data_IF_000251808935
#
_entry.id   IF_000251808935
#
_cell.length_a   1.000
_cell.length_b   1.000
_cell.length_c   1.000
_cell.angle_alpha   90.00
_cell.angle_beta   90.00
_cell.angle_gamma   90.00
#
_symmetry.space_group_name_H-M   'P 1'
#
loop_
_entity.id
_entity.type
_entity.pdbx_description
1 polymer ?
#
# COMPACT_ATOMS: atom_id res chain seq x y z
N UNK A 1 12.88 7.41 -18.29
CA UNK A 1 13.83 6.56 -17.24
C UNK A 1 14.86 6.04 -18.05
N UNK A 2 16.30 5.84 -17.44
CA UNK A 2 17.23 5.13 -18.43
C UNK A 2 16.75 3.97 -18.09
N UNK A 3 16.04 2.82 -18.53
CA UNK A 3 15.97 1.26 -17.71
C UNK A 3 17.39 0.31 -18.07
N UNK A 4 18.06 0.41 -16.99
CA UNK A 4 19.45 -0.27 -16.92
C UNK A 4 19.19 -1.94 -17.61
N UNK A 5 20.19 -2.17 -18.27
CA UNK A 5 19.79 -3.63 -18.79
C UNK A 5 19.81 -4.99 -17.96
N UNK A 6 18.99 -5.78 -18.24
CA UNK A 6 18.82 -7.34 -17.35
C UNK A 6 20.65 -8.24 -17.15
N UNK A 7 21.68 -7.38 -17.89
CA UNK A 7 22.84 -8.08 -17.55
C UNK A 7 23.80 -7.32 -16.58
N UNK A 8 22.95 -6.46 -16.67
CA UNK A 8 23.67 -4.98 -15.74
C UNK A 8 23.11 -5.44 -14.06
N UNK A 9 21.85 -5.44 -13.63
CA UNK A 9 21.23 -5.90 -12.57
C UNK A 9 21.85 -7.16 -12.44
N UNK A 10 22.10 -8.31 -13.08
CA UNK A 10 22.81 -9.71 -13.09
C UNK A 10 23.96 -10.12 -12.39
N UNK A 11 24.82 -8.69 -13.07
CA UNK A 11 26.50 -8.41 -12.76
C UNK A 11 26.41 -8.46 -11.27
N UNK A 12 25.77 -6.68 -10.67
CA UNK A 12 25.53 -6.31 -9.30
C UNK A 12 25.15 -7.76 -8.62
N UNK A 13 23.80 -8.18 -8.97
CA UNK A 13 23.81 -9.42 -8.49
C UNK A 13 24.50 -10.60 -7.92
N UNK A 14 25.46 -10.74 -8.91
CA UNK A 14 26.87 -11.96 -8.51
C UNK A 14 27.58 -11.25 -7.59
N UNK A 15 27.99 -9.64 -7.83
CA UNK A 15 29.05 -9.42 -7.20
C UNK A 15 28.25 -9.21 -5.93
N UNK A 16 27.10 -8.81 -5.66
CA UNK A 16 26.63 -9.03 -4.43
C UNK A 16 27.08 -10.08 -3.49
N UNK A 17 26.77 -11.44 -3.75
CA UNK A 17 26.99 -12.62 -3.69
C UNK A 17 28.66 -13.46 -3.19
N UNK A 18 29.37 -12.53 -3.65
CA UNK A 18 31.19 -12.93 -3.60
C UNK A 18 31.11 -12.47 -2.42
N UNK A 19 31.76 -12.49 -1.58
CA UNK A 19 32.12 -12.39 0.20
C UNK A 19 33.47 -10.99 0.26
N UNK A 20 34.23 -11.11 -0.82
CA UNK A 20 34.95 -9.78 -1.73
C UNK A 20 34.55 -8.27 -1.28
N UNK A 21 33.19 -8.33 -1.86
CA UNK A 21 32.69 -6.78 -2.16
C UNK A 21 32.08 -6.00 -1.04
N UNK A 22 31.79 -6.79 -0.03
CA UNK A 22 30.74 -5.94 1.34
C UNK A 22 31.42 -4.96 1.82
N UNK A 23 32.28 -5.05 1.93
CA UNK A 23 33.23 -3.92 2.38
C UNK A 23 33.33 -2.50 1.80
N UNK A 24 33.75 -3.07 0.41
CA UNK A 24 33.97 -2.07 -0.80
C UNK A 24 32.66 -1.53 -1.22
N UNK A 25 31.44 -2.04 -1.32
CA UNK A 25 29.86 -1.73 -1.91
C UNK A 25 29.59 -0.86 -0.55
N UNK A 26 29.69 -0.86 0.90
CA UNK A 26 29.53 -0.16 1.68
C UNK A 26 30.27 0.77 1.99
N UNK A 27 31.84 1.46 1.21
CA UNK A 27 32.04 2.11 1.38
C UNK A 27 31.95 3.22 0.02
N UNK A 28 31.83 2.63 -0.98
CA UNK A 28 31.23 3.27 -2.27
C UNK A 28 30.04 3.96 -2.08
N UNK A 29 28.96 3.30 -1.77
CA UNK A 29 27.93 3.44 -1.34
C UNK A 29 28.06 4.67 -0.55
N UNK A 30 28.17 5.07 0.65
CA UNK A 30 28.79 5.87 1.62
C UNK A 30 29.09 6.91 1.26
N UNK A 31 30.06 6.92 0.00
CA UNK A 31 30.85 7.84 -0.74
C UNK A 31 29.75 8.40 -1.62
N UNK A 32 29.21 7.55 -2.53
CA UNK A 32 27.67 8.13 -3.07
C UNK A 32 26.67 8.65 -2.79
N UNK A 33 26.48 8.46 -1.05
CA UNK A 33 25.20 8.38 -0.58
C UNK A 33 25.92 10.19 0.44
N UNK A 34 27.36 10.02 0.30
CA UNK A 34 27.83 11.76 1.04
C UNK A 34 27.14 12.85 -0.09
N UNK A 35 27.08 12.60 -1.34
CA UNK A 35 26.76 13.15 -2.71
C UNK A 35 25.05 13.30 -2.71
N UNK A 36 25.19 12.46 -2.53
CA UNK A 36 23.48 12.15 -3.42
C UNK A 36 22.17 12.57 -2.37
N UNK A 37 21.39 13.31 -3.04
CA UNK A 37 19.82 14.00 -1.98
C UNK A 37 19.50 12.77 -1.61
N UNK A 38 19.29 12.28 -2.66
CA UNK A 38 18.08 11.38 -2.77
C UNK A 38 18.07 9.97 -3.56
N UNK A 39 17.99 8.90 -2.68
CA UNK A 39 18.02 7.67 -3.40
C UNK A 39 16.42 6.88 -3.38
N UNK A 40 15.84 6.55 -4.39
CA UNK A 40 14.68 5.42 -4.66
C UNK A 40 15.26 4.30 -4.87
N UNK A 41 14.44 3.08 -3.81
CA UNK A 41 14.82 2.03 -3.53
C UNK A 41 13.51 1.02 -3.88
N UNK A 42 13.93 -0.18 -4.00
CA UNK A 42 12.99 -1.00 -3.56
C UNK A 42 12.98 -1.89 -1.95
N UNK A 43 12.05 -3.02 -1.94
CA UNK A 43 12.40 -3.83 -0.82
C UNK A 43 13.67 -4.63 -0.86
N UNK A 44 14.08 -4.84 -1.84
CA UNK A 44 14.90 -5.25 -2.31
C UNK A 44 16.44 -5.06 -1.70
N UNK A 45 16.42 -3.20 -1.47
CA UNK A 45 17.73 -2.46 -1.20
C UNK A 45 17.83 -2.20 0.48
N UNK A 46 16.99 -2.81 1.12
CA UNK A 46 16.51 -2.39 2.38
C UNK A 46 17.77 -3.11 3.30
N UNK A 47 18.79 -4.06 2.66
CA UNK A 47 19.78 -4.68 4.31
C UNK A 47 20.61 -3.91 3.52
N UNK A 48 21.00 -2.56 4.01
CA UNK A 48 22.52 -2.12 4.56
C UNK A 48 22.76 -0.67 4.21
N UNK A 49 21.50 0.49 4.29
CA UNK A 49 21.70 1.44 4.28
C UNK A 49 21.71 2.20 5.58
N UNK A 50 22.79 2.11 6.34
CA UNK A 50 23.17 2.82 7.47
C UNK A 50 23.53 3.88 7.81
N UNK A 51 22.85 4.84 7.41
CA UNK A 51 23.09 6.38 7.09
C UNK A 51 22.26 6.92 8.77
N UNK A 52 23.22 7.83 9.42
CA UNK A 52 22.55 8.14 10.57
C UNK A 52 21.90 9.72 10.51
N UNK A 53 22.09 10.38 9.08
CA UNK A 53 21.61 11.66 9.04
C UNK A 53 20.27 11.33 7.79
N UNK A 54 19.58 10.37 7.44
CA UNK A 54 18.37 10.67 6.64
C UNK A 54 17.36 11.48 7.38
N UNK A 55 16.71 12.49 6.29
CA UNK A 55 15.59 13.37 6.68
C UNK A 55 14.43 12.98 6.36
N UNK A 56 14.64 12.12 5.49
CA UNK A 56 13.13 11.88 4.63
C UNK A 56 12.81 10.64 4.38
N UNK A 57 11.67 9.74 4.93
CA UNK A 57 11.80 8.31 4.04
C UNK A 57 10.30 8.39 3.46
N UNK A 58 10.11 8.14 2.45
CA UNK A 58 8.85 8.35 1.80
C UNK A 58 8.66 6.70 0.88
N UNK A 59 7.33 6.61 1.80
CA UNK A 59 6.72 5.02 0.88
C UNK A 59 6.04 5.55 0.11
N UNK A 60 6.28 4.85 -1.11
CA UNK A 60 5.41 4.97 -2.38
C UNK A 60 4.58 3.59 -2.76
N UNK A 61 3.14 3.56 -2.23
CA UNK A 61 2.73 2.38 -2.20
C UNK A 61 2.67 1.46 -0.84
N UNK A 62 1.84 0.46 -0.41
CA UNK A 62 1.51 -0.37 1.08
C UNK A 62 2.99 -1.14 1.09
N UNK A 63 3.23 -0.93 2.48
CA UNK A 63 4.02 -1.45 2.72
C UNK A 63 3.76 -2.80 3.02
N UNK A 64 4.64 -4.57 2.91
CA UNK A 64 3.55 -5.42 2.76
C UNK A 64 3.28 -5.97 4.60
N UNK A 65 3.61 -4.99 5.15
CA UNK A 65 3.37 -5.26 6.63
C UNK A 65 3.74 -4.03 7.82
N UNK A 66 3.40 -4.00 8.68
CA UNK A 66 3.81 -3.25 10.10
C UNK A 66 5.17 -2.62 10.01
N UNK A 67 5.91 -4.28 10.50
CA UNK A 67 7.20 -4.32 10.55
C UNK A 67 8.18 -4.23 9.27
N UNK A 68 8.07 -4.24 8.34
CA UNK A 68 8.37 -4.12 7.00
C UNK A 68 8.49 -2.30 7.07
N UNK A 69 7.35 -1.76 6.89
CA UNK A 69 7.22 0.07 7.63
C UNK A 69 7.59 0.36 8.49
N UNK A 70 7.44 -0.45 9.76
CA UNK A 70 8.87 -0.04 10.90
C UNK A 70 10.29 -0.19 10.48
N UNK A 71 10.83 -1.29 10.20
CA UNK A 71 12.15 -1.12 9.82
C UNK A 71 12.55 -0.38 8.57
N UNK A 72 11.54 0.18 7.64
CA UNK A 72 11.74 0.95 6.43
C UNK A 72 12.35 2.23 7.41
N UNK A 73 11.16 2.57 7.57
CA UNK A 73 10.84 3.90 8.44
C UNK A 73 11.52 4.87 9.46
N UNK A 74 12.40 3.65 10.04
CA UNK A 74 13.06 3.61 11.25
C UNK A 74 14.78 3.56 10.87
N UNK A 75 15.33 3.50 9.55
CA UNK A 75 16.01 4.48 8.58
C UNK A 75 16.26 6.11 8.84
N UNK A 76 15.60 6.86 8.98
CA UNK A 76 15.60 7.64 9.52
C UNK A 76 15.83 8.30 10.35
N UNK A 77 16.72 9.74 10.92
CA UNK A 77 16.62 10.44 12.29
C UNK A 77 18.08 9.91 13.16
N UNK A 78 18.17 8.86 12.82
CA UNK A 78 19.20 7.89 13.34
C UNK A 78 20.38 8.60 14.24
N UNK A 79 20.74 10.12 13.31
CA UNK A 79 21.41 10.86 14.21
C UNK A 79 20.41 11.59 15.33
N UNK A 80 19.58 11.05 16.11
CA UNK A 80 18.46 11.49 16.88
C UNK A 80 17.80 13.35 16.65
N UNK A 81 18.01 13.65 15.34
CA UNK A 81 17.49 14.79 14.67
C UNK A 81 15.99 14.07 14.18
N UNK A 82 15.54 15.07 14.09
CA UNK A 82 13.95 15.28 13.52
C UNK A 82 14.27 14.67 12.06
N UNK A 83 13.02 13.64 11.96
CA UNK A 83 13.00 13.38 9.95
C UNK A 83 11.54 12.79 10.15
N UNK A 84 10.96 13.30 8.54
CA UNK A 84 9.83 12.71 8.16
C UNK A 84 9.76 11.62 7.73
N UNK A 85 8.73 10.51 8.17
CA UNK A 85 8.09 9.37 7.46
C UNK A 85 7.02 9.67 6.78
N UNK A 86 6.61 9.51 5.29
CA UNK A 86 5.77 9.78 4.64
C UNK A 86 5.72 8.41 4.40
N UNK A 87 3.96 8.11 3.90
CA UNK A 87 3.60 7.12 2.88
C UNK A 87 1.83 7.36 2.30
N UNK A 88 2.84 7.47 1.05
CA UNK A 88 1.57 7.75 -0.03
C UNK A 88 0.81 6.60 -0.39
N UNK A 89 -0.24 5.98 -0.57
CA UNK A 89 -0.56 5.06 -0.51
C UNK A 89 -1.97 5.45 -0.90
N UNK A 90 -2.37 4.54 -2.12
CA UNK A 90 -3.44 4.54 -2.90
C UNK A 90 -4.95 4.15 -2.09
N UNK A 91 -5.64 4.90 -1.15
CA UNK A 91 -6.20 4.74 -0.57
C UNK A 91 -7.75 4.02 -1.28
N UNK A 92 -8.22 4.16 -2.16
CA UNK A 92 -9.10 3.79 -2.97
C UNK A 92 -8.87 1.97 -3.76
N UNK A 93 -7.87 1.69 -3.32
CA UNK A 93 -7.52 0.02 -3.44
C UNK A 93 -7.15 -0.39 -2.21
N UNK A 94 -7.57 -1.49 -2.46
CA UNK A 94 -6.99 -2.51 -1.20
C UNK A 94 -5.47 -3.37 -1.57
N UNK A 95 -4.41 -3.24 -1.15
CA UNK A 95 -3.03 -3.85 -1.28
C UNK A 95 -3.25 -5.30 -1.13
N UNK A 96 -2.52 -6.27 -2.23
CA UNK A 96 -2.35 -7.24 -2.10
C UNK A 96 -1.11 -7.97 -1.95
N UNK A 97 -0.43 -9.15 -1.45
CA UNK A 97 0.43 -9.44 -1.53
C UNK A 97 1.52 -9.40 -2.51
N UNK A 98 2.61 -9.23 -2.50
CA UNK A 98 3.15 -9.79 -3.97
C UNK A 98 3.66 -11.23 -3.69
N UNK A 99 3.68 -11.48 -5.38
CA UNK A 99 3.77 -13.02 -5.52
C UNK A 99 5.15 -13.73 -4.65
N UNK A 100 5.00 -14.53 -4.45
CA UNK A 100 5.96 -15.36 -3.36
C UNK A 100 5.57 -16.95 -3.84
N UNK A 101 6.52 -17.90 -3.43
CA UNK A 101 6.03 -19.07 -3.00
C UNK A 101 6.14 -19.22 -1.32
N UNK A 102 4.83 -19.14 -0.80
CA UNK A 102 3.90 -19.64 0.64
C UNK A 102 3.58 -20.65 0.79
N UNK A 103 3.54 -21.50 1.78
CA UNK A 103 2.92 -22.12 2.57
C UNK A 103 1.69 -21.80 2.79
N UNK A 104 0.43 -22.35 2.78
CA UNK A 104 -1.16 -21.82 3.00
C UNK A 104 -0.97 -21.00 4.70
N UNK A 105 -0.54 -22.00 5.15
CA UNK A 105 -0.38 -20.61 6.29
C UNK A 105 0.78 -19.70 6.59
N UNK A 106 1.81 -20.08 5.77
CA UNK A 106 2.51 -18.52 5.36
C UNK A 106 2.18 -17.47 4.73
N UNK A 107 0.91 -17.65 3.74
CA UNK A 107 0.00 -16.86 2.88
C UNK A 107 -0.90 -16.33 4.20
N UNK A 108 -1.93 -17.05 5.03
CA UNK A 108 -2.40 -16.74 6.21
C UNK A 108 -1.91 -15.72 6.52
N UNK A 109 -0.97 -16.02 7.36
CA UNK A 109 0.24 -14.81 8.34
C UNK A 109 0.43 -13.30 6.93
N UNK A 110 1.02 -13.67 6.42
CA UNK A 110 0.83 -12.22 5.51
C UNK A 110 -0.14 -11.34 5.33
N UNK A 111 -1.23 -11.78 5.24
CA UNK A 111 -2.25 -11.42 4.84
C UNK A 111 -2.49 -10.27 5.97
N UNK A 112 -2.40 -11.55 7.15
CA UNK A 112 -3.01 -10.41 8.84
C UNK A 112 -2.16 -9.27 8.72
N UNK A 113 -0.16 -9.38 8.34
CA UNK A 113 -0.05 -8.52 8.70
C UNK A 113 -0.15 -7.68 7.30
N UNK A 114 -0.14 -7.93 6.27
CA UNK A 114 -0.61 -6.58 5.44
C UNK A 114 -2.05 -5.90 6.08
N UNK A 115 -3.23 -6.78 6.48
CA UNK A 115 -4.46 -6.06 7.26
C UNK A 115 -3.51 -5.46 8.06
N UNK A 116 -3.01 -5.62 8.67
CA UNK A 116 -2.49 -4.62 10.37
C UNK A 116 -1.92 -3.68 9.39
N UNK A 117 -0.98 -3.58 8.37
CA UNK A 117 -0.36 -2.52 7.74
C UNK A 117 -1.13 -1.55 7.18
N UNK A 118 -2.51 -2.28 6.59
CA UNK A 118 -3.89 -1.16 5.71
C UNK A 118 -4.57 -0.77 6.95
N UNK A 119 -4.44 -1.10 8.40
CA UNK A 119 -5.84 -0.57 8.82
C UNK A 119 -5.18 0.32 9.97
N UNK A 120 -3.10 0.48 9.94
CA UNK A 120 -2.43 1.30 10.72
C UNK A 120 -2.47 2.73 9.93
N UNK A 121 -3.01 2.39 8.47
CA UNK A 121 -3.11 3.73 7.49
C UNK A 121 -4.16 4.39 7.30
N UNK A 122 -5.29 3.79 7.97
CA UNK A 122 -6.21 3.80 7.54
C UNK A 122 -6.79 4.35 9.09
N UNK A 123 -6.21 4.08 9.90
CA UNK A 123 -7.12 4.63 11.11
C UNK A 123 -6.74 6.78 10.70
N UNK A 124 -7.71 7.07 11.94
CA UNK A 124 -7.63 8.61 11.66
C UNK A 124 -7.90 9.08 13.31
N UNK A 125 -7.77 8.35 13.96
CA UNK A 125 -7.93 8.99 15.61
C UNK A 125 -7.11 8.39 16.56
N UNK A 126 -6.21 7.45 16.08
CA UNK A 126 -5.25 6.59 16.96
C UNK A 126 -3.95 7.35 16.65
N UNK A 127 -2.59 8.09 17.94
CA UNK A 127 -1.69 7.92 17.65
C UNK A 127 -0.73 7.15 16.57
N UNK A 128 -0.03 7.70 15.79
CA UNK A 128 0.74 6.68 15.08
C UNK A 128 1.42 6.19 15.49
N UNK A 129 2.52 6.73 16.47
CA UNK A 129 3.04 6.37 16.90
C UNK A 129 2.49 5.24 18.35
N UNK A 130 2.05 5.54 18.79
CA UNK A 130 0.82 4.64 20.06
C UNK A 130 0.40 3.33 19.00
N UNK A 131 0.23 3.59 18.06
CA UNK A 131 -0.01 2.14 17.27
C UNK A 131 0.64 1.40 17.31
N UNK A 132 2.39 1.96 16.65
CA UNK A 132 3.46 0.99 16.50
C UNK A 132 3.81 0.77 17.40
N UNK A 133 4.16 1.45 18.67
CA UNK A 133 4.62 0.52 19.83
C UNK A 133 3.82 -0.48 20.50
N UNK A 134 2.31 -0.25 20.91
CA UNK A 134 1.54 -1.52 20.73
C UNK A 134 1.34 -2.70 20.11
N UNK A 135 1.68 -2.49 18.65
CA UNK A 135 1.92 -3.49 17.69
C UNK A 135 2.89 -4.63 17.97
N UNK A 136 4.05 -3.59 18.44
CA UNK A 136 5.45 -4.44 18.96
C UNK A 136 4.88 -4.93 19.99
N UNK A 137 4.38 -5.15 20.81
CA UNK A 137 4.09 -5.25 22.53
C UNK A 137 4.52 -4.60 23.15
N UNK A 138 4.68 -3.31 23.27
CA UNK A 138 5.23 -2.69 24.12
C UNK A 138 4.26 -1.48 24.61
N UNK A 139 4.47 -0.95 25.93
CA UNK A 139 3.40 0.14 26.21
C UNK A 139 3.22 1.04 26.38
N UNK A 140 2.92 2.16 25.71
CA UNK A 140 2.79 3.07 25.13
C UNK A 140 2.57 4.50 26.20
N UNK A 141 3.11 5.10 27.28
CA UNK A 141 3.19 5.34 28.34
C UNK A 141 2.21 6.68 28.11
N UNK A 142 2.36 7.07 26.82
CA UNK A 142 2.29 8.86 27.01
C UNK A 142 0.68 8.48 26.14
N UNK A 143 -0.24 9.73 26.59
CA UNK A 143 -1.51 9.92 25.63
C UNK A 143 -1.40 10.31 24.47
N UNK A 144 -0.22 11.28 23.48
CA UNK A 144 -0.22 11.02 22.37
C UNK A 144 1.07 11.69 22.25
N UNK A 145 2.00 10.98 20.87
CA UNK A 145 3.20 11.48 20.66
C UNK A 145 3.73 13.01 20.16
N UNK A 146 2.48 13.56 19.87
CA UNK A 146 2.37 15.47 19.77
C UNK A 146 3.22 15.50 18.48
N UNK A 147 3.53 14.55 17.57
CA UNK A 147 4.13 14.29 16.39
C UNK A 147 3.66 14.41 15.13
N UNK A 148 2.55 13.19 14.93
CA UNK A 148 2.30 12.60 13.90
C UNK A 148 0.97 13.04 13.43
N UNK A 149 0.59 12.84 12.07
CA UNK A 149 -0.49 13.73 11.48
C UNK A 149 -1.93 13.23 12.23
N UNK A 150 -1.60 12.21 12.57
CA UNK A 150 -3.67 12.21 13.39
C UNK A 150 -2.96 13.22 15.09
N UNK A 151 -2.32 13.54 15.66
CA UNK A 151 -1.93 14.25 16.88
C UNK A 151 -1.65 15.39 16.80
N UNK A 152 -1.40 16.18 15.74
CA UNK A 152 -1.12 17.37 15.07
C UNK A 152 -2.41 17.85 14.49
N UNK A 153 -3.05 17.42 13.38
CA UNK A 153 -4.15 18.02 12.97
C UNK A 153 -5.91 17.56 14.23
N UNK A 154 -5.37 16.51 14.97
CA UNK A 154 -6.58 16.15 15.20
C UNK A 154 -7.49 14.66 14.70
N UNK A 155 -7.87 14.12 15.47
CA UNK A 155 -9.46 12.78 14.95
C UNK A 155 -10.40 14.25 14.08
N UNK A 156 -10.58 12.88 12.99
CA UNK A 156 -11.97 13.87 12.01
C UNK A 156 -13.18 14.53 13.16
N UNK A 157 -14.09 14.79 12.67
CA UNK A 157 -15.45 15.02 12.94
C UNK A 157 -16.30 14.01 13.38
N UNK A 158 -16.23 13.61 14.81
CA UNK A 158 -17.12 12.51 14.78
C UNK A 158 -18.71 12.38 14.48
N UNK A 159 -19.57 11.26 13.41
CA UNK A 159 -20.03 11.49 12.69
C UNK A 159 -21.29 10.30 13.42
N UNK A 160 -22.84 10.51 13.53
CA UNK A 160 -23.43 9.66 13.87
C UNK A 160 -24.27 8.85 12.30
N UNK A 161 -23.53 7.71 12.26
CA UNK A 161 -23.75 6.93 10.72
C UNK A 161 -24.71 5.51 11.53
N UNK A 162 -25.58 5.47 12.21
CA UNK A 162 -26.51 4.80 12.76
C UNK A 162 -27.60 4.27 11.56
N UNK A 163 -27.97 4.73 10.55
CA UNK A 163 -28.56 5.00 9.42
C UNK A 163 -27.89 4.20 8.65
N UNK A 164 -26.63 4.55 8.47
CA UNK A 164 -25.95 3.53 7.47
C UNK A 164 -25.66 2.33 8.17
N UNK A 165 -25.47 1.95 9.64
CA UNK A 165 -24.98 1.25 9.70
C UNK A 165 -26.36 -0.22 9.78
N UNK A 166 -27.39 0.44 10.51
CA UNK A 166 -28.52 -0.07 10.23
C UNK A 166 -29.40 -0.76 9.15
N UNK A 167 -28.97 -0.18 8.27
CA UNK A 167 -29.56 -0.32 6.70
C UNK A 167 -28.43 -1.14 6.27
N UNK A 168 -27.04 -1.33 6.18
CA UNK A 168 -25.80 -2.10 6.22
C UNK A 168 -26.65 -3.63 6.65
N UNK A 169 -26.37 -3.59 7.95
CA UNK A 169 -26.82 -4.77 8.68
C UNK A 169 -28.43 -5.28 8.60
N UNK A 170 -29.24 -4.82 8.19
CA UNK A 170 -30.57 -4.96 7.91
C UNK A 170 -30.53 -5.39 5.99
N UNK A 171 -29.71 -5.45 5.44
CA UNK A 171 -29.58 -5.60 3.85
C UNK A 171 -28.75 -7.47 4.33
N UNK A 172 -27.68 -7.08 5.05
CA UNK A 172 -26.46 -8.53 5.61
C UNK A 172 -27.67 -9.35 5.78
N UNK A 173 -28.04 -9.16 6.88
CA UNK A 173 -29.23 -9.87 8.10
C UNK A 173 -30.17 -10.84 7.14
N UNK A 174 -30.86 -9.77 6.24
CA UNK A 174 -32.14 -10.59 5.32
C UNK A 174 -31.51 -11.44 4.17
N UNK A 175 -30.18 -11.26 3.52
CA UNK A 175 -29.52 -12.19 3.04
C UNK A 175 -29.53 -13.76 3.73
N UNK A 176 -29.03 -13.70 4.55
CA UNK A 176 -28.86 -15.01 5.45
C UNK A 176 -30.36 -15.30 6.09
N UNK A 177 -30.99 -14.70 6.11
CA UNK A 177 -32.28 -14.85 6.88
C UNK A 177 -33.16 -15.93 5.62
N UNK A 178 -33.26 -15.11 4.28
CA UNK A 178 -33.85 -15.81 3.35
C UNK A 178 -33.19 -17.37 3.21
N UNK A 179 -31.92 -17.43 3.04
CA UNK A 179 -31.01 -18.99 3.39
C UNK A 179 -31.47 -19.97 4.55
N UNK A 180 -32.21 -19.72 5.65
CA UNK A 180 -33.04 -20.39 6.47
C UNK A 180 -34.42 -20.93 5.98
N UNK A 181 -35.14 -19.84 5.51
CA UNK A 181 -36.33 -20.44 5.17
C UNK A 181 -36.89 -21.36 4.03
N UNK A 182 -35.47 -21.71 3.40
CA UNK A 182 -34.90 -23.42 2.34
C UNK A 182 -35.06 -24.28 3.06
N UNK A 183 -34.00 -24.74 4.42
CA UNK A 183 -34.11 -25.72 5.23
C UNK A 183 -35.28 -26.21 5.97
N UNK A 184 -36.00 -25.90 6.49
CA UNK A 184 -37.29 -25.87 7.51
C UNK A 184 -38.41 -26.73 6.55
N UNK A 185 -38.66 -26.83 4.95
CA UNK A 185 -39.50 -27.82 4.06
C UNK A 185 -38.94 -28.56 3.87
N UNK A 186 -37.94 -29.97 3.89
CA UNK A 186 -37.54 -30.80 4.18
C UNK A 186 -37.32 -31.57 4.69
N UNK A 187 -37.74 -32.06 6.05
CA UNK A 187 -37.42 -32.82 7.20
C UNK A 187 -38.85 -34.10 6.88
N UNK A 188 -38.12 -34.71 6.35
CA UNK A 188 -38.68 -36.28 6.03
C UNK A 188 -37.60 -37.60 5.51
N UNK A 189 -37.01 -37.77 6.34
CA UNK A 189 -36.41 -39.22 6.30
C UNK A 189 -35.34 -39.60 5.77
N UNK A 190 -34.23 -39.50 6.84
CA UNK A 190 -32.96 -40.50 6.68
C UNK A 190 -31.18 -40.28 6.19
N UNK A 191 -31.02 -40.58 7.19
CA UNK A 191 -29.38 -40.77 7.10
C UNK A 191 -27.96 -40.54 6.23
N UNK A 192 -27.44 -39.59 6.95
CA UNK A 192 -26.18 -39.09 6.01
C UNK A 192 -25.39 -37.79 6.31
N UNK A 193 -24.31 -37.73 7.33
CA UNK A 193 -23.58 -37.13 7.44
C UNK A 193 -22.56 -36.20 6.25
N UNK A 194 -23.28 -35.28 5.68
CA UNK A 194 -22.58 -34.69 4.46
C UNK A 194 -23.65 -33.17 4.70
N UNK A 195 -22.44 -32.37 4.84
CA UNK A 195 -22.18 -30.97 4.90
C UNK A 195 -22.35 -30.68 3.38
N UNK A 196 -23.53 -30.77 3.00
CA UNK A 196 -24.08 -30.43 1.70
C UNK A 196 -24.48 -28.94 1.85
N UNK A 197 -23.42 -27.69 1.96
CA UNK A 197 -23.74 -26.49 1.81
C UNK A 197 -23.35 -26.54 0.38
N UNK A 198 -25.33 -25.96 -0.08
CA UNK A 198 -26.13 -25.69 -0.94
C UNK A 198 -25.01 -24.65 -1.55
N UNK A 199 -24.21 -24.51 -2.75
CA UNK A 199 -23.50 -23.27 -3.05
C UNK A 199 -24.89 -22.13 -3.60
N UNK A 200 -24.46 -21.46 -2.21
CA UNK A 200 -25.31 -20.31 -2.81
C UNK A 200 -24.20 -19.23 -2.55
N UNK A 201 -24.26 -18.17 -3.41
CA UNK A 201 -22.60 -17.60 -3.52
C UNK A 201 -22.55 -16.62 -2.71
N UNK A 202 -21.55 -16.34 -1.64
CA UNK A 202 -21.75 -15.77 -0.41
C UNK A 202 -22.15 -13.75 -1.21
N UNK A 203 -22.45 -13.40 -0.44
CA UNK A 203 -22.28 -11.72 -0.69
C UNK A 203 -21.94 -11.01 -0.81
N UNK A 204 -21.25 -10.67 -1.66
CA UNK A 204 -19.92 -9.49 -1.38
C UNK A 204 -20.06 -7.80 -1.03
N UNK A 205 -19.23 -7.62 -0.11
CA UNK A 205 -20.04 -6.42 -0.38
C UNK A 205 -20.45 -5.26 -1.50
N UNK A 206 -19.76 -5.54 -2.71
CA UNK A 206 -20.36 -4.62 -3.93
C UNK A 206 -21.91 -4.58 -4.04
N UNK A 207 -22.29 -6.23 -3.93
CA UNK A 207 -23.63 -6.54 -4.25
C UNK A 207 -24.50 -6.37 -3.16
N UNK A 208 -23.74 -5.96 -2.15
CA UNK A 208 -24.63 -5.72 -0.92
C UNK A 208 -24.62 -3.89 -1.34
N UNK A 209 -23.66 -3.23 -1.56
CA UNK A 209 -23.70 -2.26 -1.51
C UNK A 209 -24.87 -1.51 -2.88
N UNK A 210 -24.69 -2.71 -4.24
CA UNK A 210 -25.70 -1.99 -5.10
C UNK A 210 -27.16 -2.26 -4.54
N UNK A 211 -27.41 -3.01 -3.52
CA UNK A 211 -28.59 -3.53 -3.21
C UNK A 211 -29.17 -2.22 -2.08
N UNK A 212 -28.20 -2.40 -1.46
CA UNK A 212 -28.49 -0.64 -0.64
C UNK A 212 -29.11 0.59 -1.36
N UNK A 213 -28.03 0.40 -2.41
CA UNK A 213 -28.39 1.94 -3.39
C UNK A 213 -29.60 2.21 -4.43
N UNK A 214 -30.38 0.35 -4.60
CA UNK A 214 -31.56 0.49 -5.03
C UNK A 214 -32.69 -0.12 -3.74
N UNK A 215 -32.16 0.08 -3.27
CA UNK A 215 -33.48 -0.25 -2.00
C UNK A 215 -33.61 1.26 -1.25
N UNK A 216 -32.62 2.04 -1.32
CA UNK A 216 -32.68 3.28 -0.27
C UNK A 216 -32.09 4.47 -0.58
N UNK A 217 -33.03 4.92 -1.24
CA UNK A 217 -32.76 6.41 -2.27
C UNK A 217 -31.88 7.25 -1.87
N UNK A 218 -32.17 7.46 -0.57
CA UNK A 218 -30.98 8.35 0.27
C UNK A 218 -29.65 8.16 0.22
N UNK A 219 -28.94 6.55 -0.17
CA UNK A 219 -27.61 6.02 -0.61
C UNK A 219 -27.04 6.01 -1.50
N UNK A 220 -28.00 6.26 -2.74
CA UNK A 220 -28.22 5.92 -4.02
C UNK A 220 -26.88 6.55 -4.74
N UNK A 221 -26.48 7.81 -4.19
CA UNK A 221 -25.16 8.50 -4.87
C UNK A 221 -23.91 8.50 -3.62
N UNK A 222 -23.76 7.60 -2.72
CA UNK A 222 -22.96 6.97 -1.28
C UNK A 222 -21.74 5.92 -1.98
N UNK A 223 -20.53 6.49 -2.19
CA UNK A 223 -19.38 5.92 -2.57
C UNK A 223 -19.76 4.49 -1.85
N UNK A 224 -18.60 3.35 -2.93
CA UNK A 224 -18.65 2.18 -2.31
C UNK A 224 -17.57 2.25 -1.54
N UNK A 225 -16.14 3.27 -1.14
CA UNK A 225 -15.32 3.42 -0.14
C UNK A 225 -16.26 4.02 0.66
N UNK A 226 -16.84 4.66 1.36
CA UNK A 226 -17.57 4.86 2.60
C UNK A 226 -18.55 3.65 3.09
N UNK A 227 -18.90 2.70 2.37
CA UNK A 227 -19.43 0.91 2.70
C UNK A 227 -18.27 0.43 3.08
N UNK A 228 -17.07 0.93 2.41
CA UNK A 228 -15.94 -0.56 2.77
C UNK A 228 -15.03 0.28 4.41
N UNK A 229 -15.20 1.28 4.73
CA UNK A 229 -14.59 2.31 5.60
C UNK A 229 -15.64 1.62 6.64
N UNK A 230 -17.30 1.94 6.32
CA UNK A 230 -17.80 1.66 7.63
C UNK A 230 -18.26 0.17 8.03
N UNK A 231 -17.97 -1.04 6.81
CA UNK A 231 -17.59 -2.48 7.09
C UNK A 231 -16.33 -2.60 8.20
N UNK A 232 -15.14 -1.96 8.07
CA UNK A 232 -13.92 -2.04 8.37
C UNK A 232 -14.32 -1.92 9.90
N UNK A 233 -15.32 -0.57 10.17
CA UNK A 233 -15.37 -0.39 11.53
C UNK A 233 -16.47 -1.01 11.91
N UNK A 234 -17.13 -1.96 11.37
CA UNK A 234 -18.28 -2.92 11.92
C UNK A 234 -17.55 -4.23 12.24
N UNK A 235 -16.77 -4.09 11.61
CA UNK A 235 -15.49 -5.29 12.02
C UNK A 235 -14.87 -4.82 13.15
N UNK A 236 -15.07 -4.26 13.46
CA UNK A 236 -13.68 -3.96 14.49
C UNK A 236 -14.60 -3.98 15.91
N UNK A 237 -15.25 -3.51 15.75
CA UNK A 237 -16.67 -3.49 16.90
C UNK A 237 -17.35 -4.98 16.93
N UNK A 238 -17.12 -5.84 16.50
CA UNK A 238 -17.71 -6.94 16.25
C UNK A 238 -18.86 -7.60 15.74
N UNK A 239 -19.26 -6.40 15.26
CA UNK A 239 -21.10 -6.54 14.57
C UNK A 239 -20.72 -7.23 13.28
N UNK A 240 -19.85 -7.71 12.57
CA UNK A 240 -19.86 -8.74 11.25
C UNK A 240 -18.42 -8.83 11.39
N UNK A 241 -18.18 -10.20 10.82
CA UNK A 241 -17.26 -10.92 10.35
C UNK A 241 -17.04 -11.45 8.62
N UNK A 242 -15.73 -11.72 8.35
CA UNK A 242 -15.08 -12.32 7.38
C UNK A 242 -16.19 -14.08 6.92
N UNK A 243 -17.17 -14.00 6.33
CA UNK A 243 -17.87 -15.51 5.44
C UNK A 243 -17.31 -16.83 5.11
N UNK A 244 -16.04 -16.31 4.97
CA UNK A 244 -14.83 -17.35 4.10
C UNK A 244 -13.29 -17.13 4.86
N UNK A 245 -12.86 -18.68 4.81
CA UNK A 245 -12.15 -18.95 5.49
C UNK A 245 -10.73 -18.40 4.83
N UNK A 246 -10.74 -18.11 3.83
CA UNK A 246 -9.38 -17.13 3.69
C UNK A 246 -9.74 -15.48 3.97
N UNK A 247 -8.35 -15.31 4.22
CA UNK A 247 -8.01 -14.19 5.14
C UNK A 247 -7.68 -13.33 4.04
N UNK A 248 -8.49 -12.00 4.14
CA UNK A 248 -8.51 -10.79 3.56
C UNK A 248 -7.71 -9.83 4.04
N UNK A 249 -7.38 -8.55 3.51
CA UNK A 249 -7.02 -7.24 3.98
C UNK A 249 -8.24 -6.61 4.62
N UNK A 250 -9.62 -6.92 4.08
CA UNK A 250 -10.37 -6.20 4.26
C UNK A 250 -11.75 -7.03 3.73
N UNK A 251 -13.05 -6.88 4.83
CA UNK A 251 -14.25 -7.81 4.84
C UNK A 251 -14.16 -8.12 3.50
N UNK A 252 -14.24 -9.05 2.64
CA UNK A 252 -15.06 -9.33 1.37
C UNK A 252 -16.37 -9.37 1.19
N UNK A 253 -16.81 -10.59 2.47
CA UNK A 253 -18.32 -11.27 2.22
C UNK A 253 -18.51 -11.21 3.95
N UNK A 254 -19.45 -10.14 3.98
CA UNK A 254 -19.67 -9.68 5.25
C UNK A 254 -20.67 -11.01 5.85
N UNK A 255 -20.24 -11.08 7.11
CA UNK A 255 -21.60 -12.16 7.74
C UNK A 255 -21.63 -11.43 9.12
N UNK A 256 -23.28 -11.65 9.25
CA UNK A 256 -23.45 -11.08 10.47
C UNK A 256 -23.08 -12.15 11.69
N UNK A 257 -22.59 -10.97 13.15
CA UNK A 257 -22.29 -12.24 14.40
C UNK A 257 -23.22 -12.19 15.19
N UNK A 258 -23.62 -12.52 16.31
CA UNK A 258 -24.69 -12.40 17.35
C UNK A 258 -24.46 -11.14 17.66
N UNK A 259 -23.42 -10.41 18.19
CA UNK A 259 -23.73 -8.93 18.50
C UNK A 259 -23.98 -8.34 17.27
N UNK A 260 -23.85 -8.21 16.04
CA UNK A 260 -24.61 -7.77 14.99
C UNK A 260 -26.07 -7.55 15.09
N UNK A 261 -26.44 -8.96 15.24
CA UNK A 261 -28.10 -9.25 14.87
C UNK A 261 -28.31 -8.56 16.17
N UNK A 262 -27.87 -8.80 17.56
CA UNK A 262 -28.40 -8.00 18.63
C UNK A 262 -28.50 -6.09 18.89
N UNK A 263 -27.63 -5.88 17.97
CA UNK A 263 -27.26 -4.53 17.39
C UNK A 263 -28.83 -4.21 16.31
N UNK A 264 -29.54 -4.62 15.40
CA UNK A 264 -30.79 -4.63 14.98
C UNK A 264 -31.70 -4.63 15.93
N UNK A 265 -31.98 -5.13 16.96
CA UNK A 265 -32.85 -5.65 17.88
C UNK A 265 -32.74 -3.84 19.26
N UNK A 266 -31.92 -3.11 18.83
CA UNK A 266 -31.49 -2.63 20.04
C UNK A 266 -32.35 -1.24 19.46
N UNK A 267 -33.10 -0.46 20.68
CA UNK A 267 -33.87 0.75 20.49
C UNK A 267 -33.30 2.02 19.39
N UNK A 268 -34.46 2.56 18.79
CA UNK A 268 -34.15 3.09 17.68
C UNK A 268 -33.52 4.65 18.07
N UNK A 269 -33.02 4.71 19.26
CA UNK A 269 -32.60 6.02 20.25
C UNK A 269 -31.36 5.88 20.63
N UNK A 270 -30.54 4.40 20.29
CA UNK A 270 -29.31 4.52 20.36
C UNK A 270 -28.84 5.01 19.06
N UNK A 271 -27.76 5.59 19.37
CA UNK A 271 -26.54 6.70 18.62
C UNK A 271 -25.46 5.84 18.10
N UNK A 272 -25.08 5.86 16.69
CA UNK A 272 -23.80 4.81 16.17
C UNK A 272 -22.23 6.06 16.21
N UNK A 273 -22.23 6.87 17.17
CA UNK A 273 -21.02 7.51 16.85
C UNK A 273 -19.71 7.36 16.41
N UNK A 274 -18.99 7.30 15.28
CA UNK A 274 -17.78 6.93 14.53
C UNK A 274 -16.96 7.69 14.11
N UNK A 275 -15.55 7.34 13.88
CA UNK A 275 -14.89 8.53 13.01
C UNK A 275 -14.95 7.83 11.93
N UNK A 276 -14.98 8.59 10.88
CA UNK A 276 -14.74 7.91 9.69
C UNK A 276 -13.23 8.02 8.81
N UNK A 277 -12.87 6.70 8.79
CA UNK A 277 -11.80 6.31 8.33
C UNK A 277 -11.35 7.23 7.09
N UNK A 278 -9.49 6.86 6.69
CA UNK A 278 -9.46 8.03 5.45
C UNK A 278 -9.62 7.71 4.22
N UNK A 279 -10.07 5.84 4.16
CA UNK A 279 -10.97 6.04 3.06
C UNK A 279 -12.69 6.71 2.78
N UNK A 280 -13.10 6.96 4.04
CA UNK A 280 -14.49 7.43 4.22
C UNK A 280 -14.64 8.69 4.23
N UNK A 281 -13.30 9.92 4.48
CA UNK A 281 -13.31 10.65 3.96
C UNK A 281 -12.61 11.32 2.51
N UNK A 282 -11.55 10.20 2.07
CA UNK A 282 -11.64 10.42 0.90
C UNK A 282 -12.68 10.42 -0.25
N UNK A 283 -13.68 9.48 0.02
CA UNK A 283 -15.08 9.30 -0.74
C UNK A 283 -16.04 10.86 -1.06
N UNK A 284 -16.12 11.21 0.59
CA UNK A 284 -16.81 12.77 0.76
C UNK A 284 -16.01 14.16 -0.27
N UNK A 285 -14.65 13.99 -0.28
CA UNK A 285 -13.60 15.02 -0.88
C UNK A 285 -14.35 15.10 -2.25
N UNK A 286 -14.70 16.38 -2.89
CA UNK A 286 -14.74 16.48 -4.42
C UNK A 286 -13.12 16.10 -4.84
N UNK A 287 -13.34 15.29 -5.88
CA UNK A 287 -11.80 15.34 -6.79
C UNK A 287 -11.74 16.70 -7.32
N UNK A 288 -11.16 17.29 -5.98
CA UNK A 288 -9.89 18.76 -7.22
C UNK A 288 -9.35 18.00 -8.11
N UNK A 289 -9.41 18.12 -9.30
CA UNK A 289 -8.06 17.82 -10.16
C UNK A 289 -7.10 19.03 -9.99
N UNK A 290 -5.84 18.45 -9.33
CA UNK A 290 -4.74 19.05 -9.20
C UNK A 290 -4.30 18.95 -10.66
N UNK A 291 -4.71 20.04 -11.39
CA UNK A 291 -4.67 19.84 -13.28
C UNK A 291 -4.01 20.49 -13.18
N UNK A 292 -3.77 21.61 -13.07
CA UNK A 292 -2.93 22.88 -13.22
C UNK A 292 -1.76 22.96 -12.45
N UNK A 293 -0.43 22.93 -13.77
CA UNK A 293 1.05 22.91 -13.26
C UNK A 293 0.94 24.24 -11.81
N UNK A 294 0.50 25.32 -12.22
CA UNK A 294 -0.04 26.50 -10.85
C UNK A 294 -0.21 26.34 -9.80
N UNK A 295 -0.93 25.19 -9.60
CA UNK A 295 -1.25 25.22 -7.97
C UNK A 295 0.59 24.13 -7.32
N UNK A 296 0.96 23.32 -8.27
CA UNK A 296 1.81 22.67 -7.54
C UNK A 296 3.12 23.07 -7.20
N UNK A 297 3.24 24.92 -7.58
CA UNK A 297 4.48 25.91 -7.30
C UNK A 297 5.40 25.66 -8.20
N UNK A 298 6.37 26.33 -8.24
CA UNK A 298 7.38 26.18 -8.90
C UNK A 298 8.43 25.03 -8.54
N UNK A 299 7.93 23.97 -8.78
CA UNK A 299 8.54 22.81 -8.22
C UNK A 299 9.49 21.85 -9.17
N UNK A 300 9.97 20.59 -8.71
CA UNK A 300 10.83 19.73 -9.64
C UNK A 300 10.50 19.59 -10.59
N UNK A 301 8.87 19.32 -11.06
CA UNK A 301 8.76 18.92 -12.01
C UNK A 301 8.09 19.71 -13.43
N UNK A 302 8.35 21.46 -12.86
CA UNK A 302 7.92 21.97 -13.92
C UNK A 302 8.54 22.49 -15.21
N UNK A 303 7.73 22.39 -16.14
CA UNK A 303 8.96 21.75 -17.54
C UNK A 303 9.74 23.31 -17.74
N UNK A 304 9.43 24.47 -17.45
CA UNK A 304 10.56 25.57 -17.60
C UNK A 304 11.58 25.63 -16.63
N UNK A 305 11.74 24.96 -15.64
CA UNK A 305 12.56 24.78 -14.24
C UNK A 305 13.37 23.37 -14.88
N UNK A 306 12.74 22.63 -15.61
CA UNK A 306 12.90 21.46 -15.97
C UNK A 306 14.16 21.68 -17.52
N UNK A 307 13.52 22.48 -18.20
CA UNK A 307 14.27 22.97 -19.47
C UNK A 307 15.40 23.55 -19.19
N UNK A 308 15.53 24.92 -18.23
CA UNK A 308 17.01 25.39 -17.94
C UNK A 308 17.96 24.49 -17.13
N UNK A 309 16.97 23.51 -16.29
CA UNK A 309 18.50 22.51 -16.07
C UNK A 309 18.85 21.57 -16.94
N UNK A 310 18.29 21.30 -17.92
CA UNK A 310 18.47 20.50 -19.19
C UNK A 310 19.66 21.38 -20.34
N UNK A 311 19.50 22.57 -20.06
CA UNK A 311 20.14 23.70 -20.98
C UNK A 311 21.49 23.96 -20.25
N UNK A 312 21.64 24.28 -18.65
CA UNK A 312 22.84 24.50 -17.60
C UNK A 312 23.69 22.62 -17.85
N UNK A 313 23.03 21.79 -18.44
CA UNK A 313 23.41 20.75 -18.20
C UNK A 313 24.35 20.41 -19.72
N UNK A 314 23.21 21.36 -20.35
CA UNK A 314 24.20 21.07 -21.73
C UNK A 314 25.16 22.07 -22.04
N UNK A 315 25.15 23.32 -21.20
CA UNK A 315 26.24 24.20 -21.68
C UNK A 315 27.62 23.51 -20.26
N UNK A 316 27.08 22.95 -19.65
CA UNK A 316 28.60 22.34 -18.15
C UNK A 316 29.03 21.49 -19.48
N UNK A 317 29.16 20.49 -20.70
CA UNK A 317 29.50 19.66 -21.35
C UNK A 317 30.32 20.45 -21.79
N UNK A 318 31.91 20.52 -21.24
CA UNK A 318 32.60 20.99 -22.30
C UNK A 318 32.84 20.11 -23.13
N UNK A 319 33.35 20.04 -24.61
CA UNK A 319 33.16 19.32 -25.71
C UNK A 319 34.57 18.45 -25.57
N UNK A 320 34.53 17.35 -24.93
CA UNK A 320 35.51 16.85 -24.73
C UNK A 320 36.10 16.08 -26.27
N UNK A 321 37.33 17.11 -26.42
CA UNK A 321 38.42 16.97 -27.63
C UNK A 321 38.90 15.24 -27.32
N UNK A 322 37.80 14.48 -28.51
CA UNK A 322 38.14 13.30 -28.92
C UNK A 322 40.04 12.97 -29.20
N UNK A 323 40.63 12.81 -28.29
CA UNK A 323 41.76 12.38 -28.97
C UNK A 323 41.82 10.93 -29.97
N UNK A 324 41.89 10.60 -31.49
CA UNK A 324 41.38 9.91 -32.23
C UNK A 324 42.39 8.66 -31.94
N UNK A 325 41.90 7.62 -30.97
CA UNK A 325 43.35 6.59 -31.06
C UNK A 325 42.68 5.77 -32.39
N UNK A 326 43.94 5.61 -33.81
CA UNK A 326 43.81 4.92 -34.30
C UNK A 326 43.39 3.11 -33.75
N UNK A 327 42.25 2.62 -34.02
CA UNK A 327 41.94 1.39 -34.01
C UNK A 327 42.67 0.86 -35.13
N UNK A 328 43.84 -0.23 -35.23
CA UNK A 328 44.01 -1.41 -36.29
C UNK A 328 42.90 -2.21 -35.87
N UNK A 329 42.63 -2.93 -36.82
CA UNK A 329 41.71 -3.49 -37.23
C UNK A 329 42.07 -4.91 -36.77
N UNK A 330 41.52 -6.06 -36.12
CA UNK A 330 42.16 -7.49 -35.36
C UNK A 330 41.77 -8.19 -36.69
N UNK A 331 43.07 -8.76 -36.94
CA UNK A 331 42.55 -9.66 -38.28
C UNK A 331 42.78 -11.28 -37.97
N UNK A 332 42.65 -11.95 -36.65
CA UNK A 332 41.87 -12.94 -36.38
C UNK A 332 40.31 -13.07 -36.21
N UNK A 333 39.72 -12.27 -36.40
CA UNK A 333 38.20 -12.14 -36.61
C UNK A 333 37.83 -12.24 -37.98
N UNK A 334 36.65 -12.48 -38.49
CA UNK A 334 35.95 -12.60 -39.42
C UNK A 334 35.66 -11.29 -40.15
N UNK A 335 35.03 -10.58 -39.05
CA UNK A 335 34.69 -8.88 -39.30
C UNK A 335 36.08 -8.00 -39.07
N UNK A 336 37.29 -8.59 -38.51
CA UNK A 336 37.98 -7.30 -38.54
C UNK A 336 38.90 -8.11 -40.07
N UNK A 337 38.82 -9.04 -40.99
CA UNK A 337 39.82 -9.22 -42.15
C UNK A 337 38.48 -8.74 -43.27
N UNK A 338 37.37 -8.11 -43.19
CA UNK A 338 36.16 -7.80 -43.92
C UNK A 338 36.94 -6.23 -43.57
N UNK A 339 36.62 -5.51 -42.38
CA UNK A 339 36.96 -4.13 -42.42
C UNK A 339 38.26 -3.63 -43.34
N UNK A 340 39.71 -4.78 -43.22
CA UNK A 340 40.74 -4.04 -43.68
C UNK A 340 40.77 -4.71 -45.13
N UNK A 341 39.93 -5.84 -45.50
CA UNK A 341 39.46 -5.56 -47.41
C UNK A 341 38.41 -4.36 -48.06
N UNK A 342 37.88 -3.78 -47.09
CA UNK A 342 37.17 -2.88 -47.34
C UNK A 342 37.84 -1.26 -47.46
N UNK A 343 38.75 -1.45 -46.32
CA UNK A 343 39.72 -0.10 -46.34
C UNK A 343 40.63 -0.19 -47.71
N UNK A 344 40.90 -1.11 -48.09
CA UNK A 344 41.82 -1.58 -49.07
C UNK A 344 41.07 -0.53 -50.40
N UNK A 345 39.89 -1.11 -50.64
CA UNK A 345 39.12 -0.57 -51.79
C UNK A 345 38.69 1.14 -52.20
N UNK A 346 39.13 1.75 -51.03
CA UNK A 346 39.02 3.02 -50.58
C UNK A 346 39.83 3.65 -50.65
N UNK A 347 41.01 3.25 -51.16
CA UNK A 347 42.11 4.18 -52.12
C UNK A 347 42.47 4.13 -53.33
#
# INVERSE_FOLDING_TARGET
MVVLPKSHLRHVHKEFHDNALQVWMIKLLNILFSTLQVVVATIAFGMGIDKLNVRRIIHYGWPQSLEAYYQEAGRAGRDGKLADCILYANLSRVPTLLPSQRSEDQTKQAYKMLSDCFRYGMNTTCCRAKTLVEYFGEDFCHQSCILCDVCVNGPPEKQNLKDEADTFMHVIAAHYGKSSFVDDLYDGVIYGDVEQQRFMDKPNLRMLVSRIREQFQKFAATDLLWWRGLARIMEDKGYIREGEDRIHVQIKFPKPTKLGLEFLQSTTEQTFDVYPQADMLLSTRNPQSYSTFSEWGKGWADPEIRRQRLERRRSQRKPRKRKSRKHQPNMKTARGRLAAKLSIQKR
#
